data_IF_910446344992
#
_entry.id   IF_910446344992
#
_cell.length_a   1.000
_cell.length_b   1.000
_cell.length_c   1.000
_cell.angle_alpha   90.00
_cell.angle_beta   90.00
_cell.angle_gamma   90.00
#
_symmetry.space_group_name_H-M   'P 1'
#
loop_
_entity.id
_entity.type
_entity.pdbx_description
1 polymer ?
#
# COMPACT_ATOMS: atom_id res chain seq x y z
N UNK A 1 19.37 -21.53 1.61
CA UNK A 1 18.46 -20.79 0.64
C UNK A 1 19.47 -20.86 -1.32
N UNK A 2 18.16 -21.41 -1.73
CA UNK A 2 18.92 -21.39 -3.00
C UNK A 2 18.66 -19.95 -3.76
N UNK A 3 19.62 -19.51 -4.81
CA UNK A 3 19.24 -18.62 -5.77
C UNK A 3 19.03 -19.28 -7.10
N UNK A 4 18.10 -18.56 -7.64
CA UNK A 4 17.56 -19.32 -8.69
C UNK A 4 17.41 -17.88 -10.16
N UNK A 5 18.00 -18.18 -11.04
CA UNK A 5 17.94 -16.86 -12.36
C UNK A 5 16.86 -17.18 -13.12
N UNK A 6 15.95 -17.00 -12.68
CA UNK A 6 14.26 -16.59 -13.47
C UNK A 6 13.97 -17.92 -13.28
N UNK A 7 12.48 -17.86 -14.26
CA UNK A 7 11.21 -18.86 -14.10
C UNK A 7 11.52 -20.62 -14.19
N UNK A 8 12.68 -20.19 -15.88
CA UNK A 8 13.21 -21.60 -15.93
C UNK A 8 14.08 -22.14 -15.06
N UNK A 9 14.80 -21.63 -14.58
CA UNK A 9 15.45 -21.94 -13.43
C UNK A 9 14.80 -22.70 -12.18
N UNK A 10 13.65 -21.53 -11.81
CA UNK A 10 13.00 -21.88 -10.81
C UNK A 10 12.42 -23.57 -11.45
N UNK A 11 11.90 -23.86 -12.17
CA UNK A 11 11.00 -24.94 -12.53
C UNK A 11 12.14 -26.48 -12.28
N UNK A 12 13.31 -26.05 -12.66
CA UNK A 12 14.19 -27.33 -13.05
C UNK A 12 14.43 -27.37 -11.38
N UNK A 13 14.50 -26.63 -10.44
CA UNK A 13 14.40 -26.40 -8.98
C UNK A 13 13.47 -27.21 -8.57
N UNK A 14 12.10 -26.59 -8.69
CA UNK A 14 11.04 -27.19 -8.31
C UNK A 14 11.18 -28.47 -8.43
N UNK A 15 11.38 -29.74 -9.57
CA UNK A 15 11.49 -30.84 -9.76
C UNK A 15 12.44 -31.51 -9.45
N UNK A 16 13.53 -30.71 -9.11
CA UNK A 16 14.81 -31.43 -8.09
C UNK A 16 15.66 -31.22 -7.19
N UNK A 17 15.00 -30.37 -6.45
CA UNK A 17 15.66 -29.83 -5.34
C UNK A 17 15.36 -30.90 -4.09
N UNK A 18 15.92 -31.07 -3.14
CA UNK A 18 15.55 -31.32 -1.78
C UNK A 18 15.78 -30.22 -0.50
N UNK A 19 16.03 -28.97 -1.31
CA UNK A 19 15.78 -28.26 -0.46
C UNK A 19 14.32 -27.50 -0.38
N UNK A 20 14.05 -26.53 0.96
CA UNK A 20 12.52 -26.39 0.87
C UNK A 20 12.31 -24.96 0.22
N UNK A 21 13.23 -24.26 -0.21
CA UNK A 21 13.19 -22.40 -0.38
C UNK A 21 13.84 -21.71 -1.02
N UNK A 22 13.81 -21.43 -2.11
CA UNK A 22 14.76 -20.43 -2.94
C UNK A 22 14.02 -19.02 -3.26
N UNK A 23 15.14 -18.08 -3.92
CA UNK A 23 14.63 -17.13 -4.39
C UNK A 23 15.01 -17.00 -5.49
N UNK A 24 14.19 -16.57 -6.26
CA UNK A 24 13.85 -16.08 -7.54
C UNK A 24 14.20 -14.58 -8.30
N UNK A 25 15.26 -14.64 -8.67
CA UNK A 25 15.28 -13.55 -9.34
C UNK A 25 14.55 -13.18 -11.08
N UNK A 26 14.02 -12.29 -11.09
CA UNK A 26 12.83 -11.77 -12.09
C UNK A 26 13.39 -10.23 -12.31
N UNK A 27 13.91 -9.83 -13.83
CA UNK A 27 14.38 -9.15 -13.98
C UNK A 27 13.67 -8.10 -14.89
N UNK A 28 12.43 -8.60 -15.59
CA UNK A 28 11.66 -7.87 -16.49
C UNK A 28 9.79 -8.50 -15.94
N UNK A 29 8.99 -8.03 -16.59
CA UNK A 29 7.27 -8.11 -16.71
C UNK A 29 7.40 -9.08 -17.55
N UNK A 30 8.33 -9.39 -18.33
CA UNK A 30 7.83 -10.93 -18.96
C UNK A 30 8.22 -11.84 -18.22
N UNK A 31 8.98 -12.13 -17.53
CA UNK A 31 9.76 -13.12 -16.41
C UNK A 31 8.77 -12.94 -15.49
N UNK A 32 8.10 -12.04 -14.61
CA UNK A 32 7.12 -12.13 -14.20
C UNK A 32 5.64 -12.91 -14.45
N UNK A 33 5.12 -12.36 -15.39
CA UNK A 33 4.20 -13.34 -16.55
C UNK A 33 4.53 -15.05 -16.65
N UNK A 34 5.77 -15.21 -16.81
CA UNK A 34 6.41 -16.64 -17.10
C UNK A 34 6.60 -17.00 -16.12
N UNK A 35 6.91 -16.37 -14.59
CA UNK A 35 7.12 -17.14 -13.06
C UNK A 35 5.45 -17.07 -12.59
N UNK A 36 4.55 -16.71 -13.10
CA UNK A 36 3.37 -16.36 -12.78
C UNK A 36 2.51 -18.06 -12.93
N UNK A 37 2.82 -17.85 -14.47
CA UNK A 37 2.19 -19.53 -15.22
C UNK A 37 3.16 -20.60 -14.51
N UNK A 38 4.40 -20.21 -14.29
CA UNK A 38 5.33 -21.95 -13.71
C UNK A 38 4.07 -22.01 -12.55
N UNK A 39 4.27 -20.93 -11.34
CA UNK A 39 3.75 -21.32 -10.15
C UNK A 39 2.11 -21.80 -10.19
N UNK A 40 1.62 -20.95 -10.85
CA UNK A 40 -0.02 -21.56 -10.85
C UNK A 40 -0.28 -23.14 -11.50
N UNK A 41 0.92 -23.91 -11.58
CA UNK A 41 1.13 -24.83 -12.31
C UNK A 41 1.93 -26.46 -10.68
N UNK A 42 1.87 -25.16 -9.21
CA UNK A 42 2.89 -25.81 -8.50
C UNK A 42 1.55 -25.48 -7.16
N UNK A 43 0.57 -26.25 -6.80
CA UNK A 43 -0.11 -26.08 -5.96
C UNK A 43 0.00 -26.11 -4.42
N UNK A 44 1.37 -27.16 -4.82
CA UNK A 44 1.90 -27.34 -3.23
C UNK A 44 3.20 -26.17 -2.79
N UNK A 45 3.70 -24.85 -3.79
CA UNK A 45 4.34 -24.01 -3.62
C UNK A 45 3.63 -23.01 -2.51
N UNK A 46 4.18 -22.51 -1.90
CA UNK A 46 3.73 -21.33 -0.68
C UNK A 46 5.23 -20.30 -1.46
N UNK A 47 4.11 -19.24 -1.91
CA UNK A 47 4.57 -18.04 -2.99
C UNK A 47 4.92 -16.71 -1.38
N UNK A 48 6.16 -15.92 -1.38
CA UNK A 48 6.21 -14.33 -0.83
C UNK A 48 6.98 -13.95 -1.76
N UNK A 49 6.30 -12.45 -1.66
CA UNK A 49 7.05 -11.63 -2.62
C UNK A 49 6.24 -10.69 -2.81
N UNK A 50 6.55 -9.58 -3.29
CA UNK A 50 5.96 -8.00 -3.62
C UNK A 50 4.94 -8.03 -4.15
N UNK A 51 3.54 -7.21 -4.09
CA UNK A 51 2.69 -7.27 -4.72
C UNK A 51 2.63 -7.61 -6.30
N UNK A 52 3.86 -7.15 -6.97
CA UNK A 52 3.58 -7.18 -8.47
C UNK A 52 4.06 -8.79 -9.07
N UNK A 53 4.57 -9.32 -8.20
CA UNK A 53 5.15 -11.48 -7.75
C UNK A 53 4.00 -12.16 -7.02
N UNK A 54 3.22 -11.85 -6.54
CA UNK A 54 1.32 -12.08 -6.36
C UNK A 54 0.80 -11.97 -7.43
N UNK A 55 0.34 -10.94 -7.93
CA UNK A 55 0.02 -10.42 -8.73
C UNK A 55 0.20 -11.59 -10.04
N UNK A 56 1.17 -11.33 -10.63
CA UNK A 56 1.56 -12.37 -11.32
C UNK A 56 0.99 -13.79 -11.91
N UNK A 57 0.97 -13.91 -10.18
CA UNK A 57 0.11 -15.53 -10.30
C UNK A 57 -1.14 -15.64 -10.66
N UNK A 58 -1.91 -13.87 -10.31
CA UNK A 58 -3.66 -13.94 -10.55
C UNK A 58 -3.93 -13.77 -12.19
N UNK A 59 -3.01 -13.70 -13.29
CA UNK A 59 -3.21 -13.64 -14.09
C UNK A 59 -3.35 -13.62 -14.99
N UNK A 60 -5.08 -13.85 -15.08
CA UNK A 60 -6.12 -13.86 -15.96
C UNK A 60 -5.75 -12.80 -17.13
N UNK A 61 -6.10 -13.11 -18.82
CA UNK A 61 -5.82 -12.68 -19.75
C UNK A 61 -6.73 -11.91 -20.04
N UNK A 62 -7.91 -11.44 -19.11
CA UNK A 62 -8.43 -10.25 -18.67
C UNK A 62 -7.79 -8.81 -18.19
N UNK A 63 -7.58 -7.87 -18.72
CA UNK A 63 -7.10 -7.03 -18.20
C UNK A 63 -7.84 -6.15 -17.16
N UNK A 64 -6.99 -6.24 -16.26
CA UNK A 64 -7.48 -5.35 -14.58
C UNK A 64 -8.15 -4.26 -14.73
N UNK A 65 -9.20 -4.26 -14.70
CA UNK A 65 -10.45 -2.88 -14.87
C UNK A 65 -9.82 -2.01 -13.51
N UNK A 66 -8.76 -1.15 -14.05
CA UNK A 66 -9.08 0.57 -12.55
C UNK A 66 -10.80 0.69 -12.57
N UNK A 67 -11.27 0.27 -11.88
CA UNK A 67 -12.20 1.00 -11.48
C UNK A 67 -11.26 2.61 -11.32
N UNK A 68 -12.19 3.66 -11.60
CA UNK A 68 -12.03 4.71 -11.69
C UNK A 68 -12.29 5.24 -10.80
N UNK A 69 -11.59 5.71 -9.15
CA UNK A 69 -11.92 6.45 -8.00
C UNK A 69 -13.51 6.80 -8.16
N UNK A 70 -14.31 6.41 -7.13
CA UNK A 70 -15.52 7.08 -7.17
C UNK A 70 -15.08 8.48 -6.38
N UNK A 71 -15.18 9.83 -7.25
CA UNK A 71 -15.02 10.96 -6.34
C UNK A 71 -15.93 10.87 -5.05
N UNK A 72 -14.70 11.05 -3.94
CA UNK A 72 -15.62 11.30 -2.61
C UNK A 72 -16.08 12.95 -2.44
N UNK A 73 -16.82 13.35 -2.13
CA UNK A 73 -18.01 14.76 -1.88
C UNK A 73 -17.51 14.59 -0.32
N UNK A 74 -16.80 15.50 0.37
CA UNK A 74 -16.67 16.07 1.51
C UNK A 74 -14.93 15.96 1.95
N UNK A 75 -15.01 16.24 3.29
CA UNK A 75 -13.52 16.33 3.93
C UNK A 75 -13.03 14.80 4.02
N UNK A 76 -11.78 14.84 3.68
CA UNK A 76 -10.69 14.11 3.65
C UNK A 76 -9.81 14.29 4.77
N UNK A 77 -9.20 13.12 5.76
CA UNK A 77 -8.08 12.82 6.69
C UNK A 77 -7.01 12.14 6.38
N UNK A 78 -5.59 12.61 6.22
CA UNK A 78 -4.60 11.91 5.89
C UNK A 78 -3.69 11.72 7.27
N UNK A 79 -3.47 10.31 7.43
CA UNK A 79 -2.72 10.05 8.44
C UNK A 79 -1.49 9.40 7.84
N UNK A 80 -0.48 10.39 8.73
CA UNK A 80 1.26 9.58 7.86
C UNK A 80 1.80 9.36 9.14
N UNK A 81 2.27 8.54 9.22
CA UNK A 81 3.33 7.69 10.69
C UNK A 81 4.34 7.54 9.99
N UNK A 82 4.75 7.60 8.43
CA UNK A 82 6.09 7.10 7.49
C UNK A 82 7.18 8.20 7.97
N UNK A 83 8.34 7.71 8.64
CA UNK A 83 9.22 8.50 8.20
C UNK A 83 10.35 8.34 7.08
N UNK A 84 9.66 7.72 6.34
CA UNK A 84 10.27 7.67 4.86
C UNK A 84 10.42 8.88 4.09
N UNK A 85 11.79 9.41 3.31
CA UNK A 85 11.92 11.08 2.61
C UNK A 85 10.79 11.05 1.72
N UNK A 86 10.43 10.14 1.53
CA UNK A 86 9.06 10.56 0.15
C UNK A 86 8.12 10.62 0.82
N UNK A 87 7.82 10.01 1.60
CA UNK A 87 6.22 10.21 2.36
C UNK A 87 6.50 12.35 2.96
N UNK A 88 7.42 12.31 3.88
CA UNK A 88 7.94 13.99 4.27
C UNK A 88 7.81 14.43 3.05
N UNK A 89 8.50 14.54 1.93
CA UNK A 89 8.75 15.37 0.81
C UNK A 89 7.06 15.68 0.44
N UNK A 90 5.99 14.57 0.35
CA UNK A 90 4.83 14.37 -0.16
C UNK A 90 3.70 15.41 0.84
N UNK A 91 3.86 14.90 2.29
CA UNK A 91 3.20 15.98 3.23
C UNK A 91 4.26 17.39 3.16
N UNK A 92 5.18 17.67 2.82
CA UNK A 92 5.36 19.25 2.46
C UNK A 92 5.29 20.05 1.72
N UNK A 93 4.83 19.04 0.16
CA UNK A 93 4.30 19.88 -0.93
C UNK A 93 2.86 19.50 -0.99
N UNK A 94 1.97 18.65 0.34
CA UNK A 94 0.45 19.06 0.79
C UNK A 94 0.37 20.13 1.19
N UNK A 95 1.18 20.49 2.57
CA UNK A 95 0.80 21.53 3.50
C UNK A 95 1.21 22.54 2.70
N UNK A 96 2.21 23.08 1.54
CA UNK A 96 2.16 23.87 1.06
C UNK A 96 1.13 24.16 -0.39
N UNK A 97 0.17 23.12 0.15
CA UNK A 97 -0.81 23.64 -1.00
C UNK A 97 -2.01 23.96 -0.18
N UNK A 98 -2.89 25.12 -0.34
CA UNK A 98 -4.12 25.36 0.09
C UNK A 98 -5.41 24.15 -0.43
N UNK A 99 -5.48 22.53 -0.37
CA UNK A 99 -6.41 21.83 -0.47
C UNK A 99 -7.56 22.12 0.53
N UNK A 100 -8.76 23.05 0.66
CA UNK A 100 -10.06 22.51 1.69
C UNK A 100 -10.11 21.15 1.51
N UNK A 101 -11.04 21.43 2.86
CA UNK A 101 -11.41 20.04 3.81
C UNK A 101 -10.52 18.72 4.00
N UNK A 102 -9.12 19.34 3.70
CA UNK A 102 -8.08 18.05 3.82
C UNK A 102 -7.43 18.56 5.27
N UNK A 103 -7.49 17.48 6.35
CA UNK A 103 -7.05 17.49 7.49
C UNK A 103 -5.84 16.33 7.64
N UNK A 104 -4.44 16.82 8.50
CA UNK A 104 -3.66 16.28 8.19
C UNK A 104 -3.24 15.68 9.16
N UNK A 105 -2.71 14.54 9.60
CA UNK A 105 -2.16 13.93 11.19
C UNK A 105 -1.15 13.48 10.96
N UNK A 106 0.37 13.81 11.22
CA UNK A 106 1.37 13.13 11.38
C UNK A 106 1.93 12.96 11.96
N UNK A 107 2.93 12.31 11.92
CA UNK A 107 3.78 11.73 13.34
C UNK A 107 4.97 12.96 13.18
N UNK A 108 5.54 13.03 14.39
CA UNK A 108 6.65 14.47 14.56
C UNK A 108 7.85 13.30 14.90
N UNK A 109 8.68 13.60 14.24
CA UNK A 109 10.03 12.56 14.16
C UNK A 109 11.61 13.29 13.33
N UNK A 110 12.38 12.66 13.63
CA UNK A 110 13.73 13.05 13.16
C UNK A 110 14.07 12.09 12.06
N UNK A 111 13.96 12.73 11.07
CA UNK A 111 14.10 11.86 9.71
C UNK A 111 15.29 11.64 9.62
N UNK A 112 16.69 11.78 10.21
CA UNK A 112 18.11 11.04 9.84
C UNK A 112 18.55 10.25 10.89
N UNK A 113 17.16 9.27 11.43
CA UNK A 113 17.72 7.97 12.16
C UNK A 113 16.50 7.06 11.82
N UNK A 114 16.74 5.68 11.85
CA UNK A 114 15.70 4.87 12.34
C UNK A 114 15.17 4.58 13.77
N UNK A 115 13.79 4.65 14.07
CA UNK A 115 13.65 4.45 15.43
C UNK A 115 13.47 2.82 15.52
N UNK A 116 13.06 2.41 16.65
CA UNK A 116 13.14 1.39 17.80
C UNK A 116 12.05 0.94 16.86
N UNK A 117 11.40 -0.45 16.95
CA UNK A 117 10.49 -1.02 16.40
C UNK A 117 9.06 -0.60 17.63
N UNK A 118 9.55 -0.58 18.90
CA UNK A 118 8.81 -0.19 20.04
C UNK A 118 8.32 1.45 19.69
N UNK A 119 9.14 2.00 19.76
CA UNK A 119 8.74 3.54 19.36
C UNK A 119 8.12 3.58 18.07
N UNK A 120 8.65 2.82 17.28
CA UNK A 120 7.38 2.80 15.98
C UNK A 120 6.04 2.41 16.30
N UNK A 121 5.73 1.47 16.91
CA UNK A 121 4.43 0.93 17.14
C UNK A 121 3.97 2.13 18.11
N UNK A 122 3.99 2.61 19.38
CA UNK A 122 3.97 3.98 20.24
C UNK A 122 3.81 4.71 19.27
N UNK A 123 4.33 5.07 18.27
CA UNK A 123 4.00 6.19 17.31
C UNK A 123 2.96 6.04 16.59
N UNK A 124 2.98 4.64 16.47
CA UNK A 124 2.03 4.37 15.37
C UNK A 124 0.18 4.03 15.94
N UNK A 125 0.12 3.68 17.26
CA UNK A 125 -0.47 3.47 17.88
C UNK A 125 -1.03 4.93 18.58
N UNK A 126 -0.82 6.33 18.91
CA UNK A 126 -1.00 7.40 18.92
C UNK A 126 -1.48 8.10 17.74
N UNK A 127 -0.91 8.10 16.95
CA UNK A 127 -1.69 8.19 15.33
C UNK A 127 -2.90 7.49 15.26
N UNK A 128 -3.11 6.29 15.22
CA UNK A 128 -4.50 5.47 15.59
C UNK A 128 -5.71 6.13 15.94
N UNK A 129 -5.13 6.92 17.75
CA UNK A 129 -6.21 7.76 18.11
C UNK A 129 -6.46 8.67 17.60
N UNK A 130 -5.33 9.50 17.47
CA UNK A 130 -5.84 10.91 16.76
C UNK A 130 -6.82 10.73 15.39
N UNK A 131 -6.25 9.67 14.93
CA UNK A 131 -7.05 9.29 13.29
C UNK A 131 -8.57 8.87 13.74
N UNK A 132 -8.76 8.09 14.93
CA UNK A 132 -10.28 7.69 15.15
C UNK A 132 -11.24 8.91 16.01
N UNK A 133 -10.75 9.36 16.73
CA UNK A 133 -10.78 10.78 17.36
C UNK A 133 -11.27 11.70 16.02
N UNK A 134 -10.57 12.39 14.81
CA UNK A 134 -11.22 13.06 13.82
C UNK A 134 -12.06 12.30 12.88
N UNK A 135 -11.50 10.72 12.94
CA UNK A 135 -12.84 10.04 11.47
C UNK A 135 -14.12 10.06 12.54
N UNK A 136 -14.44 10.16 13.97
CA UNK A 136 -15.44 10.34 14.37
C UNK A 136 -16.20 11.63 14.75
N UNK A 137 -15.31 12.26 15.00
CA UNK A 137 -15.74 14.15 15.17
C UNK A 137 -16.18 14.60 13.26
N UNK A 138 -15.20 14.46 12.27
CA UNK A 138 -15.75 14.96 11.34
C UNK A 138 -16.68 13.76 10.32
N UNK A 139 -16.45 12.85 10.48
CA UNK A 139 -17.40 11.87 9.24
C UNK A 139 -16.61 11.95 7.94
N UNK A 140 -15.48 11.99 7.86
CA UNK A 140 -14.75 12.27 6.16
C UNK A 140 -15.21 11.62 5.61
N UNK A 141 -15.66 11.99 4.31
CA UNK A 141 -15.58 10.93 3.04
C UNK A 141 -14.39 9.96 2.45
N UNK A 142 -13.53 10.55 3.39
CA UNK A 142 -12.18 9.42 2.87
C UNK A 142 -11.23 9.48 4.08
N UNK A 143 -10.57 8.39 4.47
CA UNK A 143 -9.27 8.45 5.11
C UNK A 143 -8.14 7.72 4.24
N UNK A 144 -6.93 8.64 3.97
CA UNK A 144 -5.83 8.08 3.45
C UNK A 144 -4.61 7.97 4.56
N UNK A 145 -4.24 7.04 4.57
CA UNK A 145 -3.34 6.27 5.71
C UNK A 145 -1.88 6.25 5.09
N UNK A 146 -0.55 6.57 4.96
CA UNK A 146 0.29 6.42 4.09
C UNK A 146 1.57 6.22 5.48
N UNK A 147 1.76 4.82 5.24
CA UNK A 147 3.03 3.89 6.08
C UNK A 147 1.91 2.84 6.54
N UNK A 148 3.03 1.36 6.44
CA UNK A 148 2.25 0.12 6.86
C UNK A 148 2.04 0.58 8.38
N UNK A 149 2.70 0.56 9.07
CA UNK A 149 2.56 0.27 11.04
C UNK A 149 1.20 1.37 11.16
N UNK A 150 1.50 2.67 10.45
CA UNK A 150 0.35 3.35 10.56
C UNK A 150 -1.26 2.65 10.17
N UNK A 151 -1.30 2.36 8.83
CA UNK A 151 -2.18 1.32 8.32
C UNK A 151 -2.90 0.38 9.62
N UNK A 152 -1.68 -0.63 9.66
CA UNK A 152 -1.76 -1.61 10.96
C UNK A 152 -2.35 -0.95 11.95
N UNK A 153 -1.82 -0.09 12.96
CA UNK A 153 -2.35 0.86 13.94
C UNK A 153 -4.10 1.35 13.86
N UNK A 154 -4.22 1.97 12.79
CA UNK A 154 -5.56 2.57 12.41
C UNK A 154 -6.85 1.60 12.16
N UNK A 155 -6.05 0.78 11.45
CA UNK A 155 -7.04 -0.47 11.07
C UNK A 155 -7.51 -1.63 11.62
N UNK A 156 -6.50 -2.21 12.63
CA UNK A 156 -6.63 -3.47 13.28
C UNK A 156 -6.85 -4.27 12.80
N UNK A 157 -7.86 -5.16 13.15
CA UNK A 157 -8.85 -6.39 12.37
C UNK A 157 -10.01 -5.74 11.67
N UNK A 158 -10.14 -4.93 11.24
CA UNK A 158 -10.99 -4.28 10.42
C UNK A 158 -10.89 -5.05 8.95
N UNK A 159 -12.24 -5.84 8.64
CA UNK A 159 -11.88 -6.24 7.50
C UNK A 159 -12.43 -5.42 6.31
N UNK A 160 -11.70 -4.91 4.98
CA UNK A 160 -12.42 -4.08 4.11
C UNK A 160 -12.61 -5.33 2.27
N UNK A 161 -13.43 -4.44 2.23
CA UNK A 161 -13.35 -4.54 0.55
C UNK A 161 -12.57 -3.96 -0.07
N UNK A 162 -11.73 -4.56 -1.05
CA UNK A 162 -10.77 -3.99 -2.52
C UNK A 162 -11.63 -3.47 -3.27
N UNK A 163 -11.55 -1.90 -2.98
CA UNK A 163 -12.03 -1.53 -4.60
C UNK A 163 -11.56 -0.94 -5.45
N UNK A 164 -10.31 -1.62 -5.55
CA UNK A 164 -8.81 -1.71 -6.64
C UNK A 164 -7.82 -1.02 -5.99
N UNK A 165 -7.17 0.31 -7.41
CA UNK A 165 -5.88 1.10 -7.02
C UNK A 165 -6.42 2.34 -7.36
N UNK A 166 -6.58 3.87 -6.67
CA UNK A 166 -6.46 4.74 -7.43
C UNK A 166 -5.45 5.53 -7.57
N UNK A 167 -4.37 4.74 -7.61
CA UNK A 167 -3.09 5.39 -8.26
C UNK A 167 -1.72 4.19 -7.87
N UNK A 168 -1.03 4.90 -8.61
CA UNK A 168 0.55 3.97 -8.26
C UNK A 168 0.58 3.62 -7.09
N UNK A 169 0.93 2.07 -6.05
CA UNK A 169 1.05 1.83 -4.86
C UNK A 169 0.14 2.91 -3.92
N UNK A 170 -1.29 2.72 -4.39
CA UNK A 170 -2.85 3.56 -3.13
C UNK A 170 -3.64 2.13 -4.07
N UNK A 171 -3.97 1.85 -2.81
CA UNK A 171 -5.19 0.83 -3.00
C UNK A 171 -6.44 1.60 -1.96
N UNK A 172 -7.43 1.31 -2.75
CA UNK A 172 -8.65 1.85 -2.17
C UNK A 172 -9.45 0.76 -1.62
N UNK A 173 -10.50 0.66 -0.60
CA UNK A 173 -11.11 -0.25 -0.24
C UNK A 173 -12.35 0.37 0.97
N UNK A 174 -13.00 0.01 1.35
CA UNK A 174 -14.17 0.16 1.61
C UNK A 174 -14.29 -0.77 3.16
N UNK A 175 -15.36 -0.08 4.45
CA UNK A 175 -15.28 -1.16 5.43
C UNK A 175 -16.96 -1.68 4.80
N UNK A 176 -17.30 -3.05 5.29
CA UNK A 176 -17.95 -3.99 4.65
C UNK A 176 -19.46 -3.11 5.07
N UNK A 177 -19.55 -2.66 6.25
CA UNK A 177 -21.16 -1.81 7.49
C UNK A 177 -20.90 -0.35 6.90
N UNK A 178 -19.90 -0.08 6.01
CA UNK A 178 -19.97 1.56 5.91
C UNK A 178 -18.86 2.21 6.59
N UNK A 179 -18.75 3.83 5.95
CA UNK A 179 -17.84 4.62 6.55
C UNK A 179 -16.77 5.42 5.31
N UNK A 180 -16.04 5.89 5.72
CA UNK A 180 -15.79 6.68 4.76
C UNK A 180 -14.71 5.58 3.42
N UNK A 181 -14.13 6.25 2.12
CA UNK A 181 -13.30 5.29 1.55
C UNK A 181 -11.99 5.25 2.24
N UNK A 182 -11.24 4.06 1.87
CA UNK A 182 -10.14 3.66 2.67
C UNK A 182 -8.83 3.77 1.93
N UNK A 183 -8.16 4.63 1.76
CA UNK A 183 -7.00 5.03 0.77
C UNK A 183 -5.66 3.76 1.26
N UNK A 184 -5.11 3.10 1.54
CA UNK A 184 -3.78 3.00 1.95
C UNK A 184 -2.67 2.96 0.98
N UNK A 185 -1.44 4.07 1.11
CA UNK A 185 0.33 3.63 0.35
C UNK A 185 1.24 3.37 1.23
N UNK A 186 2.15 2.67 0.75
CA UNK A 186 3.85 2.49 1.10
C UNK A 186 4.12 4.24 1.59
N UNK A 187 4.88 4.43 2.53
CA UNK A 187 5.88 5.77 2.46
C UNK A 187 6.70 5.94 2.05
N UNK A 188 7.29 5.00 0.82
CA UNK A 188 8.23 4.89 -0.07
C UNK A 188 7.72 4.85 -1.44
N UNK A 189 6.87 5.34 -1.67
CA UNK A 189 6.22 5.51 -3.04
C UNK A 189 5.67 6.61 -3.51
N UNK A 190 6.33 7.22 -4.91
CA UNK A 190 5.90 7.68 -5.53
C UNK A 190 6.54 9.14 -5.70
N UNK A 191 6.84 10.51 -6.34
CA UNK A 191 7.38 11.68 -6.56
C UNK A 191 6.65 12.51 -5.10
N UNK A 192 7.36 13.35 -5.02
CA UNK A 192 6.97 14.67 -4.18
C UNK A 192 5.30 14.77 -4.45
N UNK A 193 5.00 15.28 -5.27
CA UNK A 193 3.93 15.45 -5.77
C UNK A 193 2.15 14.70 -5.70
N UNK A 194 2.57 13.06 -5.59
CA UNK A 194 1.80 11.81 -5.80
C UNK A 194 1.22 12.28 -4.89
N UNK A 195 1.43 12.32 -3.19
CA UNK A 195 0.30 12.94 -2.74
C UNK A 195 -1.08 13.86 -2.92
N UNK A 196 -0.77 15.28 -3.64
CA UNK A 196 -1.61 16.15 -3.96
C UNK A 196 -2.33 15.53 -5.08
N UNK A 197 -1.55 14.49 -6.22
CA UNK A 197 -2.57 14.11 -7.08
C UNK A 197 -3.35 13.07 -6.72
N UNK A 198 -3.03 12.55 -5.56
CA UNK A 198 -3.52 11.67 -5.28
C UNK A 198 -5.16 12.33 -4.52
N UNK A 199 -4.87 13.62 -4.13
CA UNK A 199 -6.26 14.17 -2.91
C UNK A 199 -6.83 14.53 -4.69
N UNK A 200 -6.67 15.02 -5.26
CA UNK A 200 -6.71 15.29 -7.03
C UNK A 200 -7.72 14.63 -7.45
N UNK A 201 -7.27 13.27 -7.53
CA UNK A 201 -8.16 11.91 -8.16
C UNK A 201 -8.91 11.35 -7.21
N UNK A 202 -8.74 11.64 -5.91
CA UNK A 202 -10.21 11.42 -4.83
C UNK A 202 -11.34 11.83 -4.69
N UNK A 203 -11.22 13.64 -4.91
CA UNK A 203 -12.11 14.40 -4.59
C UNK A 203 -12.39 15.29 -5.69
N UNK A 204 -12.27 14.39 -7.45
CA UNK A 204 -12.64 15.10 -8.36
C UNK A 204 -11.91 16.20 -8.99
N UNK A 205 -11.10 17.06 -8.29
CA UNK A 205 -10.48 18.48 -8.74
C UNK A 205 -8.92 18.29 -9.69
#
# INVERSE_FOLDING_TARGET
>A
VDEVAGPAALDRWLRNSGTSFAVCDVTSSDGLFALGRLLATCPDVLVAGTAEAIGSLLVSPTPTRTSPPVPVDGSVVVVCGSLHEAARAQLGVLAGRAIDDVVVIASQGDMTRPVSADAARTIAAALARQAHEAVAARRPAALVIVGGDTAAAVLGDVVLASLGTVGPGAAASSALDGGPLVVTRSGSFGAAQALVDLMRAIMGR
#
